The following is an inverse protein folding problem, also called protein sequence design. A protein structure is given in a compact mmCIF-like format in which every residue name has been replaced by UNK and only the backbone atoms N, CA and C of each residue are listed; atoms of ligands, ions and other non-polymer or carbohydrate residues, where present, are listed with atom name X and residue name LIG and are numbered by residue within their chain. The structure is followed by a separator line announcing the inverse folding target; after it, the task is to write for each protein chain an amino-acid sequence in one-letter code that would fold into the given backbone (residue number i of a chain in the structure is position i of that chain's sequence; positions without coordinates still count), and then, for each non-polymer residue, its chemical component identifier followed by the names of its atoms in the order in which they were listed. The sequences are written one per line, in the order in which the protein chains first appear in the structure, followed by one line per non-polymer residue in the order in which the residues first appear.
data_IF_566015829936
#
_entry.id   IF_566015829936
#
_cell.length_a   1.000
_cell.length_b   1.000
_cell.length_c   1.000
_cell.angle_alpha   90.00
_cell.angle_beta   90.00
_cell.angle_gamma   90.00
#
_symmetry.space_group_name_H-M   'P 1'
#
loop_
_entity.id
_entity.type
_entity.pdbx_description
1 polymer ?
#
# COMPACT_ATOMS: atom_id res chain seq x y z
N UNK A 1 20.29 -28.52 -11.12
CA UNK A 1 19.83 -27.03 -11.82
C UNK A 1 19.70 -26.23 -10.19
N UNK A 2 21.22 -25.63 -10.19
CA UNK A 2 21.13 -24.96 -8.88
C UNK A 2 20.20 -23.94 -8.91
N UNK A 3 19.83 -23.70 -7.66
CA UNK A 3 18.55 -22.89 -6.91
C UNK A 3 19.42 -22.16 -6.11
N UNK A 4 20.18 -20.79 -6.70
CA UNK A 4 20.80 -20.19 -6.28
C UNK A 4 19.33 -19.38 -5.37
N UNK A 5 19.60 -19.53 -4.16
CA UNK A 5 18.56 -18.91 -3.23
C UNK A 5 19.28 -17.43 -2.71
N UNK A 6 18.85 -16.49 -3.63
CA UNK A 6 18.79 -15.04 -3.94
C UNK A 6 18.26 -14.56 -2.83
N UNK A 7 19.48 -14.09 -1.93
CA UNK A 7 19.24 -12.98 -1.06
C UNK A 7 17.85 -12.28 -1.40
N UNK A 8 17.00 -12.02 -0.44
CA UNK A 8 16.19 -11.24 -0.30
C UNK A 8 16.23 -9.95 1.19
N UNK A 9 16.24 -9.11 0.10
CA UNK A 9 16.55 -7.60 1.97
C UNK A 9 14.74 -7.55 2.16
N UNK A 10 15.41 -7.31 3.27
CA UNK A 10 13.90 -6.90 4.12
C UNK A 10 13.26 -5.30 3.76
N UNK A 11 12.15 -4.80 3.81
CA UNK A 11 11.60 -3.63 3.53
C UNK A 11 11.79 -3.07 4.83
N UNK A 12 12.54 -2.48 4.48
CA UNK A 12 13.13 -1.84 5.72
C UNK A 12 12.03 -0.45 5.97
N UNK A 13 12.29 0.29 7.36
CA UNK A 13 11.74 1.24 7.76
C UNK A 13 11.46 2.36 6.91
N UNK A 14 12.71 2.70 6.41
CA UNK A 14 12.55 3.70 5.07
C UNK A 14 12.19 3.27 3.59
N UNK A 15 12.24 2.23 3.29
CA UNK A 15 11.13 1.89 2.28
C UNK A 15 10.10 1.59 2.33
N UNK A 16 9.17 1.42 3.44
CA UNK A 16 8.34 1.85 3.85
C UNK A 16 7.78 3.09 4.17
N UNK A 17 8.34 3.69 4.73
CA UNK A 17 8.02 5.11 4.48
C UNK A 17 7.86 6.33 2.88
N UNK A 18 8.96 5.80 2.07
CA UNK A 18 9.17 6.04 0.82
C UNK A 18 7.14 5.68 -0.08
N UNK A 19 7.04 4.24 0.81
CA UNK A 19 6.23 3.38 -0.12
C UNK A 19 4.79 4.03 0.25
N UNK A 20 4.83 4.47 1.63
CA UNK A 20 3.32 5.18 2.16
C UNK A 20 2.71 6.86 1.78
N UNK A 21 3.74 7.14 0.67
CA UNK A 21 4.23 8.99 -0.30
C UNK A 21 3.14 8.07 -1.22
N UNK A 22 3.11 7.20 -1.44
CA UNK A 22 2.85 6.73 -2.74
C UNK A 22 0.90 6.37 -2.78
N UNK A 23 0.09 6.75 -3.98
CA UNK A 23 -1.31 6.40 -3.72
C UNK A 23 -1.59 4.83 -3.89
N UNK A 24 -0.71 4.23 -4.60
CA UNK A 24 -0.87 2.81 -4.60
C UNK A 24 -0.39 1.75 -3.79
N UNK A 25 -0.42 2.09 -2.58
CA UNK A 25 0.92 1.26 -1.54
C UNK A 25 -0.31 1.35 -0.32
N UNK A 26 -0.75 -0.07 0.17
CA UNK A 26 -1.34 -0.42 0.99
C UNK A 26 -0.37 -1.13 2.02
N UNK A 27 -0.91 -0.96 3.42
CA UNK A 27 0.20 -1.64 4.34
C UNK A 27 -0.60 -2.50 5.05
N UNK A 28 -2.12 -1.88 5.44
CA UNK A 28 -2.56 -3.33 5.93
C UNK A 28 -4.45 -3.74 5.55
N UNK A 29 -4.23 -3.98 4.10
CA UNK A 29 -5.48 -4.22 3.67
C UNK A 29 -5.57 -6.04 3.46
N UNK A 30 -6.76 -6.41 4.90
CA UNK A 30 -6.67 -8.08 3.98
C UNK A 30 -7.47 -8.41 2.64
N UNK A 31 -6.85 -9.19 2.30
CA UNK A 31 -6.52 -9.96 1.09
C UNK A 31 -7.64 -9.71 0.28
N UNK A 32 -8.99 -10.12 1.35
CA UNK A 32 -10.96 -9.71 0.33
C UNK A 32 -10.77 -8.22 -0.23
N UNK A 33 -10.78 -7.40 0.95
CA UNK A 33 -10.87 -6.03 0.67
C UNK A 33 -10.08 -5.34 -0.20
N UNK A 34 -8.61 -5.68 -0.68
CA UNK A 34 -8.26 -5.54 -1.90
C UNK A 34 -8.32 -5.90 -3.42
N UNK A 35 -9.28 -7.53 -3.11
CA UNK A 35 -9.49 -7.68 -4.09
C UNK A 35 -11.27 -6.72 -4.73
N UNK A 36 -11.96 -7.09 -3.31
CA UNK A 36 -13.38 -6.05 -3.66
C UNK A 36 -13.08 -4.60 -4.52
N UNK A 37 -11.89 -4.04 -3.75
CA UNK A 37 -11.35 -2.45 -4.71
C UNK A 37 -10.85 -2.57 -5.85
N UNK A 38 -10.32 -4.29 -5.82
CA UNK A 38 -9.88 -3.82 -7.62
C UNK A 38 -10.87 -4.55 -8.44
N UNK A 39 -11.50 -5.03 -8.53
CA UNK A 39 -13.05 -5.53 -9.39
C UNK A 39 -13.69 -4.34 -9.51
N UNK A 40 -13.79 -3.35 -8.56
CA UNK A 40 -14.45 -1.79 -9.05
C UNK A 40 -13.72 -0.85 -10.18
N UNK A 41 -12.47 -1.69 -10.23
CA UNK A 41 -11.49 -0.98 -10.95
C UNK A 41 -11.57 -1.34 -12.14
N UNK A 42 -10.92 -0.65 -13.80
CA UNK A 42 -10.29 -1.33 -14.93
C UNK A 42 -9.48 -2.33 -14.85
N UNK A 43 -9.70 -3.44 -15.95
CA UNK A 43 -8.07 -4.37 -15.87
C UNK A 43 -7.02 -3.23 -16.00
N UNK A 44 -6.01 -4.21 -15.38
CA UNK A 44 -4.45 -3.27 -15.17
C UNK A 44 -4.74 -1.89 -14.23
N UNK A 45 -5.70 -2.12 -13.22
CA UNK A 45 -5.82 -0.99 -12.11
C UNK A 45 -4.86 -1.97 -11.07
N UNK A 46 -4.28 -1.69 -10.01
CA UNK A 46 -3.14 -2.17 -9.23
C UNK A 46 -2.76 -1.53 -7.86
N UNK A 47 -2.47 -2.31 -6.61
CA UNK A 47 -1.88 -1.87 -5.46
C UNK A 47 -0.87 -2.79 -4.95
N UNK A 48 -0.36 -2.20 -4.60
CA UNK A 48 0.96 -2.79 -3.92
C UNK A 48 1.08 -2.58 -2.37
N UNK A 49 1.01 -4.12 -1.71
CA UNK A 49 0.86 -4.40 -0.29
C UNK A 49 2.22 -5.42 0.26
N UNK A 50 2.39 -5.03 1.78
CA UNK A 50 2.95 -6.02 1.71
C UNK A 50 2.61 -7.47 1.96
N UNK A 51 3.16 -8.43 1.92
CA UNK A 51 2.98 -9.88 1.80
C UNK A 51 2.76 -10.91 2.71
N UNK A 52 1.47 -11.10 2.84
CA UNK A 52 1.03 -12.14 4.48
C UNK A 52 1.88 -13.01 4.35
N UNK A 53 2.02 -13.96 3.07
CA UNK A 53 2.61 -15.44 3.24
C UNK A 53 4.10 -15.24 2.73
N UNK A 54 4.49 -14.06 2.54
CA UNK A 54 6.15 -13.91 2.32
C UNK A 54 6.93 -12.66 3.00
N UNK A 55 6.95 -12.76 4.47
CA UNK A 55 7.58 -11.97 5.27
C UNK A 55 8.90 -11.00 4.61
N UNK A 56 8.88 -9.70 4.74
CA UNK A 56 9.95 -9.09 4.16
C UNK A 56 9.98 -8.90 2.39
N UNK A 57 8.88 -9.66 1.84
CA UNK A 57 8.33 -8.75 0.20
C UNK A 57 7.05 -7.99 0.23
N UNK A 58 7.08 -7.74 -1.06
CA UNK A 58 6.09 -7.09 -1.35
C UNK A 58 5.25 -7.94 -1.79
N UNK A 59 3.56 -7.32 -2.12
CA UNK A 59 2.71 -8.29 -3.45
C UNK A 59 2.53 -6.79 -4.17
N UNK A 60 1.77 -7.29 -5.76
CA UNK A 60 1.71 -6.33 -6.60
C UNK A 60 0.09 -7.11 -6.76
N UNK A 61 -1.26 -6.60 -6.71
CA UNK A 61 -2.39 -6.82 -6.83
C UNK A 61 -2.86 -6.74 -7.86
N UNK A 62 -2.90 -6.99 -9.13
CA UNK A 62 -3.37 -6.67 -10.01
C UNK A 62 -4.90 -6.93 -10.59
N UNK A 63 -5.80 -5.81 -11.42
CA UNK A 63 -6.82 -5.91 -12.12
C UNK A 63 -6.43 -7.29 -13.25
N UNK A 64 -7.14 -8.27 -13.38
CA UNK A 64 -6.46 -8.60 -15.22
C UNK A 64 -7.89 -9.33 -15.29
N UNK A 65 -7.68 -9.59 -16.88
CA UNK A 65 -8.86 -10.55 -17.43
C UNK A 65 -9.37 -11.31 -16.78
N UNK A 66 -11.01 -11.67 -16.69
CA UNK A 66 -11.35 -13.30 -16.11
C UNK A 66 -11.11 -14.17 -16.72
N UNK A 67 -10.15 -14.17 -17.91
CA UNK A 67 -9.92 -14.83 -19.05
C UNK A 67 -8.63 -16.01 -18.75
N UNK A 68 -7.94 -14.63 -17.77
CA UNK A 68 -6.44 -14.76 -17.07
C UNK A 68 -6.39 -15.37 -15.69
N UNK A 69 -7.39 -15.02 -15.11
CA UNK A 69 -7.99 -15.60 -13.67
C UNK A 69 -9.32 -15.05 -13.52
N UNK A 70 -9.86 -16.31 -13.17
CA UNK A 70 -11.10 -16.43 -12.89
C UNK A 70 -11.93 -15.85 -11.62
N UNK A 71 -10.85 -15.07 -10.62
CA UNK A 71 -11.03 -14.21 -9.43
C UNK A 71 -11.02 -13.12 -9.92
N UNK A 72 -10.11 -12.67 -11.15
CA UNK A 72 -10.25 -11.31 -11.88
C UNK A 72 -9.23 -10.25 -10.93
N UNK A 73 -8.31 -10.80 -10.41
CA UNK A 73 -6.68 -10.31 -9.84
C UNK A 73 -6.20 -11.40 -9.63
N UNK A 74 -4.90 -11.05 -9.78
CA UNK A 74 -3.86 -11.84 -10.11
C UNK A 74 -2.28 -10.80 -9.20
N UNK A 75 -2.28 -12.11 -8.21
CA UNK A 75 -1.40 -11.25 -7.15
C UNK A 75 0.47 -12.03 -7.38
N UNK A 76 1.42 -10.91 -7.75
CA UNK A 76 2.59 -10.92 -8.22
C UNK A 76 3.57 -10.77 -7.08
N UNK A 77 4.59 -11.34 -6.97
CA UNK A 77 5.54 -10.97 -5.70
C UNK A 77 6.65 -10.23 -6.42
N UNK A 78 6.79 -9.24 -5.70
CA UNK A 78 7.84 -7.94 -5.74
C UNK A 78 8.95 -8.38 -4.45
N UNK A 79 10.29 -8.58 -5.01
CA UNK A 79 11.50 -9.15 -3.94
C UNK A 79 12.62 -8.13 -4.59
N UNK A 80 13.01 -7.76 -3.27
CA UNK A 80 14.42 -7.00 -3.11
C UNK A 80 15.80 -7.80 -3.07
N UNK A 81 17.23 -7.12 -3.68
CA UNK A 81 18.31 -7.55 -3.75
C UNK A 81 19.27 -6.67 -3.97
N UNK A 82 20.08 -6.80 -4.01
CA UNK A 82 21.55 -6.40 -4.33
C UNK A 82 21.71 -5.33 -5.50
N UNK A 83 20.52 -6.00 -6.57
CA UNK A 83 19.98 -5.12 -7.86
C UNK A 83 19.19 -4.36 -7.99
N UNK A 84 18.65 -4.00 -6.59
CA UNK A 84 17.18 -3.35 -6.56
C UNK A 84 15.96 -3.79 -6.72
N UNK A 85 14.78 -3.73 -7.02
CA UNK A 85 13.13 -4.83 -7.23
C UNK A 85 13.52 -5.50 -8.54
N UNK A 86 12.45 -6.58 -8.16
CA UNK A 86 11.63 -7.08 -10.01
C UNK A 86 10.73 -8.06 -8.98
N UNK A 87 10.10 -8.03 -9.86
CA UNK A 87 8.96 -9.11 -10.09
C UNK A 87 9.32 -10.48 -10.19
N UNK A 88 9.37 -11.34 -9.22
CA UNK A 88 9.80 -13.10 -8.86
C UNK A 88 9.29 -13.97 -10.42
N UNK A 89 10.50 -14.49 -10.90
CA UNK A 89 10.56 -15.00 -12.20
C UNK A 89 10.99 -14.03 -13.43
N UNK A 90 10.58 -12.59 -12.69
CA UNK A 90 11.71 -11.88 -14.04
C UNK A 90 13.47 -11.26 -13.94
N UNK A 91 14.01 -11.31 -15.08
CA UNK A 91 14.89 -11.08 -15.46
C UNK A 91 15.90 -9.66 -15.36
N UNK A 92 14.57 -9.15 -15.45
CA UNK A 92 14.64 -7.50 -14.92
C UNK A 92 14.81 -6.82 -13.72
N UNK A 93 15.82 -6.07 -12.88
CA UNK A 93 15.55 -5.39 -11.72
C UNK A 93 15.52 -3.55 -12.25
N UNK A 94 14.67 -2.74 -11.20
CA UNK A 94 14.87 -2.15 -11.28
C UNK A 94 15.59 -1.06 -9.65
N UNK A 95 15.77 0.16 -10.14
CA UNK A 95 16.53 0.57 -9.05
C UNK A 95 15.36 1.34 -7.84
N UNK A 96 13.95 1.51 -8.10
CA UNK A 96 13.46 1.83 -6.67
C UNK A 96 11.59 1.32 -7.69
N UNK A 97 10.78 0.74 -6.73
CA UNK A 97 9.55 0.76 -6.54
C UNK A 97 8.71 2.03 -8.00
N UNK A 98 8.93 2.60 -8.37
CA UNK A 98 8.36 3.74 -8.93
C UNK A 98 8.72 3.68 -10.43
N UNK A 99 9.98 2.89 -10.72
CA UNK A 99 10.56 2.75 -11.65
C UNK A 99 9.88 1.14 -12.39
N UNK A 100 9.95 0.26 -11.50
CA UNK A 100 9.51 -0.90 -11.72
C UNK A 100 7.97 -0.71 -12.16
N UNK A 101 7.00 0.07 -11.39
CA UNK A 101 5.56 0.62 -11.80
C UNK A 101 5.23 1.13 -13.12
N UNK A 102 6.30 2.22 -13.42
CA UNK A 102 6.12 3.06 -14.44
C UNK A 102 6.50 2.26 -15.79
N UNK A 103 7.48 1.48 -15.95
CA UNK A 103 7.90 0.46 -16.60
C UNK A 103 7.09 -0.76 -17.06
N UNK A 104 6.20 -1.10 -15.70
CA UNK A 104 5.20 -2.26 -16.07
C UNK A 104 3.67 -1.28 -17.04
N UNK A 105 3.47 -0.26 -16.31
CA UNK A 105 2.47 0.67 -17.18
C UNK A 105 2.64 1.19 -18.70
N UNK A 106 3.73 0.68 -19.28
CA UNK A 106 4.03 0.89 -20.39
C UNK A 106 4.29 -0.37 -21.22
N UNK A 107 4.76 -1.66 -20.38
CA UNK A 107 5.18 -2.93 -21.11
C UNK A 107 4.86 -3.76 -20.26
N UNK A 108 3.86 -4.50 -20.51
CA UNK A 108 3.40 -5.67 -19.51
C UNK A 108 4.10 -6.82 -19.06
N UNK A 109 5.18 -6.75 -20.14
CA UNK A 109 6.29 -7.95 -20.07
C UNK A 109 5.71 -9.47 -19.55
N UNK A 110 5.69 -10.06 -18.17
CA UNK A 110 5.26 -10.84 -17.89
C UNK A 110 3.84 -10.93 -16.86
N UNK A 111 3.11 -9.72 -17.16
CA UNK A 111 1.97 -9.60 -16.77
C UNK A 111 1.18 -9.83 -18.10
N UNK A 112 -0.25 -10.21 -17.87
CA UNK A 112 -1.30 -10.22 -18.52
C UNK A 112 -1.76 -9.03 -19.19
N UNK A 113 -1.75 -7.67 -18.58
CA UNK A 113 -2.02 -6.04 -18.75
C UNK A 113 -0.87 -5.15 -18.18
N UNK A 114 -1.05 -4.26 -19.03
CA UNK A 114 0.03 -3.07 -18.66
C UNK A 114 -1.19 -2.71 -17.47
N UNK A 115 0.37 -2.02 -16.01
CA UNK A 115 -0.31 -1.32 -14.95
C UNK A 115 -1.01 -0.16 -15.38
N UNK A 116 -2.33 0.19 -14.64
CA UNK A 116 -2.46 1.69 -14.68
C UNK A 116 -2.96 2.29 -13.31
N UNK A 117 -2.81 3.08 -13.51
CA UNK A 117 -2.82 4.17 -11.91
C UNK A 117 -4.12 4.30 -11.91
N UNK A 118 -5.04 3.80 -10.92
CA UNK A 118 -6.43 3.77 -10.29
C UNK A 118 -6.35 5.16 -9.25
N UNK A 119 -7.85 5.73 -9.51
CA UNK A 119 -7.77 6.81 -8.41
C UNK A 119 -8.35 6.26 -7.23
N UNK A 120 -7.37 6.02 -6.10
CA UNK A 120 -7.74 5.45 -4.82
C UNK A 120 -7.93 6.42 -3.69
N UNK A 121 -8.25 7.75 -3.85
CA UNK A 121 -8.47 8.30 -2.95
C UNK A 121 -7.56 8.58 -1.60
N UNK A 122 -8.58 8.31 -1.00
CA UNK A 122 -7.79 8.00 0.79
C UNK A 122 -7.58 6.59 1.29
N UNK A 123 -8.64 5.58 0.29
CA UNK A 123 -8.91 4.39 0.73
C UNK A 123 -7.55 3.50 1.36
N UNK A 124 -5.91 3.71 0.60
CA UNK A 124 -5.51 2.87 1.09
C UNK A 124 -4.34 3.79 2.51
N UNK A 125 -4.55 5.00 2.78
CA UNK A 125 -3.87 6.06 3.66
C UNK A 125 -4.17 5.29 4.99
N UNK A 126 -3.20 4.88 5.76
CA UNK A 126 -3.17 4.98 6.90
C UNK A 126 -3.66 6.31 7.79
N UNK A 127 -4.85 6.55 8.34
CA UNK A 127 -4.87 7.83 9.05
C UNK A 127 -4.22 7.08 10.83
N UNK A 128 -3.28 7.86 10.51
CA UNK A 128 -2.45 7.84 11.97
C UNK A 128 -3.50 8.52 12.85
N UNK A 129 -4.72 8.57 13.01
CA UNK A 129 -5.81 9.24 14.18
C UNK A 129 -6.23 8.21 14.58
N UNK A 130 -5.50 7.44 15.62
CA UNK A 130 -5.92 7.17 16.75
C UNK A 130 -4.70 7.81 18.12
N UNK A 131 -4.67 9.37 17.94
CA UNK A 131 -3.75 9.34 19.08
C UNK A 131 -5.45 10.06 20.07
N UNK A 132 -5.99 8.88 20.40
CA UNK A 132 -6.62 8.93 21.82
C UNK A 132 -5.50 9.26 22.92
N UNK A 133 -4.82 10.43 22.87
CA UNK A 133 -4.72 10.89 24.31
C UNK A 133 -5.42 11.26 25.22
N UNK A 134 -5.76 10.43 25.88
CA UNK A 134 -6.74 10.71 27.17
C UNK A 134 -6.15 11.96 27.54
N UNK A 135 -6.27 13.03 27.45
CA UNK A 135 -5.98 14.12 28.29
C UNK A 135 -6.93 14.18 29.25
N UNK A 136 -6.50 14.05 30.20
CA UNK A 136 -8.04 14.62 31.38
C UNK A 136 -7.99 16.01 31.38
N UNK A 137 -9.53 16.69 31.54
CA UNK A 137 -9.95 17.67 31.47
C UNK A 137 -9.10 18.28 32.77
N UNK A 138 -8.47 19.52 32.40
CA UNK A 138 -7.84 19.99 33.19
C UNK A 138 -8.75 20.80 34.23
N UNK A 139 -9.22 20.27 35.70
CA UNK A 139 -9.74 20.90 37.11
C UNK A 139 -9.39 22.15 37.06
N UNK A 140 -9.41 23.49 35.85
CA UNK A 140 -8.86 24.66 36.96
C UNK A 140 -10.30 25.16 37.54
N UNK A 141 -10.86 24.42 39.08
CA UNK A 141 -11.64 25.44 39.74
C UNK A 141 -10.74 27.48 39.81
N UNK A 142 -11.26 27.99 39.46
CA UNK A 142 -11.16 29.40 39.87
C UNK A 142 -12.69 30.19 40.40
N UNK A 143 -12.89 30.07 41.58
CA UNK A 143 -13.72 30.76 41.57
C UNK A 143 -13.87 32.22 41.92
N UNK A 144 -14.80 32.97 41.08
CA UNK A 144 -14.62 34.23 41.93
C UNK A 144 -16.39 34.78 41.84
N UNK A 145 -17.29 34.64 42.78
CA UNK A 145 -18.15 35.40 42.86
C UNK A 145 -19.16 36.00 42.42
N UNK A 146 -20.27 35.50 42.88
CA UNK A 146 -21.74 36.23 42.25
C UNK A 146 -22.03 37.22 43.02
N UNK A 147 -22.22 38.95 42.06
CA UNK A 147 -22.90 39.73 42.70
C UNK A 147 -23.75 40.13 41.35
N UNK A 148 -25.59 40.09 41.74
CA UNK A 148 -26.44 40.52 40.94
C UNK A 148 -26.42 42.62 41.15
N UNK A 149 -27.01 42.61 39.76
CA UNK A 149 -28.12 44.21 39.98
C UNK A 149 -28.72 44.45 38.72
N UNK A 150 -29.68 44.27 38.21
CA UNK A 150 -30.98 45.43 37.81
C UNK A 150 -30.89 46.16 36.53
N UNK A 151 -31.92 45.53 35.56
CA UNK A 151 -32.25 46.64 35.20
C UNK A 151 -31.40 47.97 34.55
N UNK A 152 -31.82 48.29 33.13
CA UNK A 152 -31.95 49.24 32.30
C UNK A 152 -32.37 48.96 30.69
#
# INVERSE_FOLDING_TARGET
LHCRTEWIYPIDENLEKQLRQVAYFCRFAHRNNVISALLEQSEGAFVIRLSESKRKCLALSVRVPFSHNPTGVSHYLIIRNNNGFKLRGSNKYFPSIPMLVTHHSVMPEQLPCRLIFAHWGNRWKCTETNNNYDYPPNDNDDKCSKVGNDNQ
#
